data_IF_345976177764
#
_entry.id   IF_345976177764
#
_cell.length_a   1.000
_cell.length_b   1.000
_cell.length_c   1.000
_cell.angle_alpha   90.00
_cell.angle_beta   90.00
_cell.angle_gamma   90.00
#
_symmetry.space_group_name_H-M   'P 1'
#
loop_
_entity.id
_entity.type
_entity.pdbx_description
1 polymer ?
#
# COMPACT_ATOMS: atom_id res chain seq x y z
N UNK A 1 -22.43 5.81 -25.47
CA UNK A 1 -22.57 6.89 -23.89
C UNK A 1 -21.08 6.09 -24.07
N UNK A 2 -19.68 7.18 -24.32
CA UNK A 2 -18.79 6.90 -23.79
C UNK A 2 -18.30 6.81 -22.25
N UNK A 3 -18.06 5.95 -21.31
CA UNK A 3 -17.97 5.83 -20.25
C UNK A 3 -16.06 5.62 -20.29
N UNK A 4 -15.76 6.77 -20.64
CA UNK A 4 -13.95 6.89 -20.65
C UNK A 4 -13.83 6.30 -19.23
N UNK A 5 -13.28 5.11 -18.96
CA UNK A 5 -12.64 4.96 -17.24
C UNK A 5 -11.55 5.47 -17.30
N UNK A 6 -11.32 5.77 -16.02
CA UNK A 6 -10.19 6.47 -15.04
C UNK A 6 -9.01 5.41 -16.05
N UNK A 7 -8.37 5.96 -16.75
CA UNK A 7 -6.93 5.64 -17.35
C UNK A 7 -6.33 6.42 -16.84
N UNK A 8 -5.60 7.01 -15.92
CA UNK A 8 -4.57 7.73 -15.40
C UNK A 8 -3.02 7.07 -16.01
N UNK A 9 -2.56 7.80 -17.15
CA UNK A 9 -1.28 7.17 -16.77
C UNK A 9 -0.53 8.00 -16.15
N UNK A 10 0.10 7.28 -15.00
CA UNK A 10 1.05 7.56 -14.39
C UNK A 10 2.41 7.49 -15.38
N UNK A 11 2.67 8.92 -15.77
CA UNK A 11 4.06 9.07 -16.45
C UNK A 11 5.35 8.33 -15.28
N UNK A 12 6.11 7.83 -16.33
CA UNK A 12 7.25 6.99 -15.89
C UNK A 12 8.19 8.00 -14.25
N UNK A 13 7.98 7.29 -13.49
CA UNK A 13 8.98 7.63 -12.64
C UNK A 13 8.78 7.97 -10.62
N UNK A 14 7.09 7.92 -10.10
CA UNK A 14 6.50 8.18 -8.91
C UNK A 14 6.39 6.95 -8.31
N UNK A 15 6.89 6.08 -7.71
CA UNK A 15 7.09 5.35 -7.02
C UNK A 15 6.76 5.78 -5.39
N UNK A 16 5.68 5.50 -4.73
CA UNK A 16 5.41 6.19 -3.43
C UNK A 16 6.72 5.23 -2.72
N UNK A 17 6.97 6.11 -1.60
CA UNK A 17 7.48 5.70 -0.30
C UNK A 17 6.81 5.64 0.60
N UNK A 18 6.83 4.59 0.51
CA UNK A 18 6.23 3.83 2.01
C UNK A 18 6.69 4.62 3.06
N UNK A 19 6.25 4.69 4.31
CA UNK A 19 6.26 4.68 5.63
C UNK A 19 6.19 4.09 6.43
N UNK A 20 7.21 3.37 7.37
CA UNK A 20 7.66 2.30 8.10
C UNK A 20 7.84 2.51 9.65
N UNK A 21 7.63 1.65 10.34
CA UNK A 21 8.04 1.59 11.60
C UNK A 21 8.05 0.45 12.38
N UNK A 22 9.49 -0.31 12.84
CA UNK A 22 9.79 -1.40 13.05
C UNK A 22 9.76 -1.41 14.74
N UNK A 23 9.12 -2.39 15.47
CA UNK A 23 9.37 -2.38 17.28
C UNK A 23 10.65 -3.02 17.24
N UNK A 24 11.52 -2.55 17.49
CA UNK A 24 12.29 -3.89 18.48
C UNK A 24 13.91 -3.21 17.56
N UNK A 25 14.79 -2.37 16.99
CA UNK A 25 15.86 -2.64 16.74
C UNK A 25 16.52 -1.36 17.78
N UNK A 26 17.23 -1.77 19.08
CA UNK A 26 18.09 -1.66 19.83
C UNK A 26 19.24 -2.03 19.21
N UNK A 27 20.32 -0.78 19.06
CA UNK A 27 21.73 -0.58 18.26
C UNK A 27 21.92 -1.43 20.07
N UNK A 28 22.97 -2.46 19.42
CA UNK A 28 24.35 -2.92 20.89
C UNK A 28 25.35 -1.68 20.45
N UNK A 29 25.48 -1.20 21.29
CA UNK A 29 26.56 -0.14 21.46
C UNK A 29 27.57 -0.45 22.43
N UNK A 30 28.42 -1.57 22.46
CA UNK A 30 29.03 -1.58 23.77
C UNK A 30 30.55 -0.89 23.17
N UNK A 31 30.80 0.26 23.98
CA UNK A 31 32.30 0.47 24.59
C UNK A 31 32.35 1.93 24.86
N UNK A 32 32.90 2.28 26.11
CA UNK A 32 33.82 2.97 27.18
C UNK A 32 33.51 4.37 26.99
N UNK A 33 33.27 4.91 27.99
CA UNK A 33 34.34 6.50 28.82
C UNK A 33 33.47 7.69 29.19
N UNK A 34 33.03 7.76 29.93
CA UNK A 34 33.13 9.36 30.98
C UNK A 34 33.87 10.35 30.40
N UNK A 35 33.16 11.52 30.09
CA UNK A 35 33.43 12.59 30.24
C UNK A 35 32.28 13.70 30.52
N UNK A 36 32.30 14.33 32.37
CA UNK A 36 31.02 15.25 32.55
C UNK A 36 31.17 16.49 31.99
N UNK A 37 29.98 16.68 31.45
CA UNK A 37 30.28 18.13 31.20
C UNK A 37 27.85 18.40 30.91
N UNK A 38 27.49 18.95 31.83
CA UNK A 38 26.05 19.25 31.50
C UNK A 38 25.40 20.38 30.70
N UNK A 39 25.39 19.03 29.56
CA UNK A 39 24.43 20.05 28.37
C UNK A 39 23.11 18.72 28.51
N UNK A 40 22.45 19.89 29.22
CA UNK A 40 20.77 19.89 28.66
C UNK A 40 20.30 19.66 27.65
N UNK A 41 21.09 18.90 26.86
CA UNK A 41 19.91 17.99 25.85
C UNK A 41 18.54 18.40 25.71
N UNK A 42 17.32 19.01 25.38
CA UNK A 42 16.59 19.27 25.21
C UNK A 42 16.57 17.49 24.29
N UNK A 43 16.49 16.58 24.92
CA UNK A 43 15.88 15.27 23.72
C UNK A 43 14.24 15.80 23.26
N UNK A 44 14.49 16.60 22.43
CA UNK A 44 12.95 16.48 21.76
C UNK A 44 12.93 15.07 20.82
N UNK A 45 12.41 14.15 21.74
CA UNK A 45 12.31 12.82 20.75
C UNK A 45 11.73 12.82 19.55
N UNK A 46 12.12 13.08 19.02
CA UNK A 46 11.40 13.48 17.16
C UNK A 46 10.27 12.24 17.25
N UNK A 47 8.95 12.80 17.21
CA UNK A 47 8.09 11.52 16.77
C UNK A 47 7.72 11.03 15.56
N UNK A 48 7.87 9.90 15.71
CA UNK A 48 7.71 8.80 14.63
C UNK A 48 6.15 9.31 13.83
N UNK A 49 6.39 9.10 12.63
CA UNK A 49 5.27 9.38 11.83
C UNK A 49 4.07 8.55 12.04
N UNK A 50 4.24 7.65 12.33
CA UNK A 50 3.07 6.45 13.05
C UNK A 50 2.50 7.32 14.05
N UNK A 51 3.42 7.65 15.03
CA UNK A 51 2.61 8.37 16.27
C UNK A 51 2.11 9.64 16.22
N UNK A 52 1.84 10.09 15.20
CA UNK A 52 1.45 11.25 14.48
C UNK A 52 -0.01 11.01 14.13
N UNK A 53 -0.24 10.02 13.61
CA UNK A 53 -1.28 9.20 13.66
C UNK A 53 -2.29 8.58 14.27
N UNK A 54 -3.57 8.15 13.36
CA UNK A 54 -4.67 7.50 13.71
C UNK A 54 -4.76 6.00 13.14
N UNK A 55 -4.29 5.07 14.38
CA UNK A 55 -4.35 4.81 15.71
C UNK A 55 -2.96 5.59 16.15
N UNK A 56 -2.55 6.19 17.00
CA UNK A 56 -1.00 6.34 17.57
C UNK A 56 0.01 5.53 17.95
N UNK A 57 -0.75 4.44 18.41
CA UNK A 57 0.26 3.10 19.11
C UNK A 57 0.06 2.23 18.11
N UNK A 58 -0.52 2.16 16.63
CA UNK A 58 -0.31 1.03 15.64
C UNK A 58 0.77 0.23 15.91
N UNK A 59 2.22 0.65 15.94
CA UNK A 59 3.22 -0.04 15.89
C UNK A 59 3.44 -1.19 17.00
N UNK A 60 2.61 -1.07 18.15
CA UNK A 60 2.21 -1.62 19.03
C UNK A 60 1.81 -2.94 19.21
N UNK A 61 0.95 -2.77 18.33
CA UNK A 61 -0.52 -3.93 17.53
C UNK A 61 0.69 -5.58 17.34
N UNK A 62 -0.54 -6.26 17.76
CA UNK A 62 -0.07 -7.52 17.49
C UNK A 62 -0.50 -7.91 15.94
N UNK A 63 0.22 -8.80 15.09
CA UNK A 63 0.10 -9.04 14.09
C UNK A 63 -0.57 -10.05 13.59
N UNK A 64 -2.26 -10.29 13.65
CA UNK A 64 -2.83 -11.13 13.44
C UNK A 64 -2.62 -12.26 12.14
N UNK A 65 -2.41 -13.84 12.98
CA UNK A 65 -1.84 -14.34 11.89
C UNK A 65 -2.64 -14.43 10.61
N UNK A 66 -4.29 -14.33 10.72
CA UNK A 66 -5.18 -14.81 9.55
C UNK A 66 -6.23 -13.53 9.37
N UNK A 67 -6.18 -12.22 8.92
CA UNK A 67 -6.93 -11.45 8.85
C UNK A 67 -8.00 -11.55 8.03
N UNK A 68 -8.32 -12.74 7.60
CA UNK A 68 -9.15 -13.29 6.88
C UNK A 68 -8.78 -12.49 4.99
N UNK A 69 -8.08 -11.81 5.04
CA UNK A 69 -7.46 -11.32 4.19
C UNK A 69 -6.06 -11.52 3.39
N UNK A 70 -6.24 -12.37 2.07
CA UNK A 70 -5.04 -13.01 1.85
C UNK A 70 -4.35 -11.65 0.88
N UNK A 71 -3.10 -11.53 0.61
CA UNK A 71 -2.03 -11.20 -0.08
C UNK A 71 -2.08 -11.71 -1.56
N UNK A 72 -1.69 -11.62 -2.85
CA UNK A 72 -1.41 -11.70 -3.78
C UNK A 72 -0.01 -11.58 -3.90
N UNK A 73 0.47 -12.65 -3.51
CA UNK A 73 2.23 -13.11 -3.51
C UNK A 73 2.98 -13.95 -4.77
N UNK A 74 1.59 -14.03 -6.08
CA UNK A 74 1.91 -14.79 -7.16
C UNK A 74 0.96 -14.01 -8.28
N UNK A 75 1.16 -12.98 -8.56
CA UNK A 75 -0.18 -12.42 -9.49
C UNK A 75 0.01 -13.23 -10.99
N UNK A 76 -0.65 -13.88 -11.73
CA UNK A 76 -0.97 -14.17 -13.12
C UNK A 76 -1.36 -12.86 -13.72
N UNK A 77 -0.96 -12.69 -14.99
CA UNK A 77 -1.44 -12.32 -16.13
C UNK A 77 -1.48 -12.65 -17.47
N UNK A 78 -2.58 -11.98 -17.91
CA UNK A 78 -3.23 -12.76 -19.65
C UNK A 78 -3.51 -11.23 -19.89
N UNK A 79 -3.68 -11.33 -21.87
CA UNK A 79 -3.87 -10.39 -22.42
C UNK A 79 -5.76 -10.60 -22.56
N UNK A 80 -5.94 -11.95 -22.41
CA UNK A 80 -7.75 -12.15 -22.23
C UNK A 80 -7.75 -13.47 -21.22
N UNK A 81 -8.61 -13.18 -20.40
CA UNK A 81 -9.45 -13.81 -19.44
C UNK A 81 -10.67 -14.92 -20.04
N UNK A 82 -11.37 -14.72 -20.94
CA UNK A 82 -12.26 -14.50 -21.47
C UNK A 82 -12.68 -16.41 -21.32
N UNK A 83 -11.75 -17.31 -21.72
CA UNK A 83 -11.74 -18.64 -21.41
C UNK A 83 -11.61 -19.23 -20.10
N UNK A 84 -11.20 -18.15 -19.03
CA UNK A 84 -11.12 -18.87 -17.87
C UNK A 84 -12.65 -18.66 -16.70
N UNK A 85 -12.75 -19.62 -15.91
CA UNK A 85 -13.58 -19.03 -14.59
C UNK A 85 -13.30 -18.41 -14.09
N UNK A 86 -13.48 -17.70 -13.65
CA UNK A 86 -13.23 -16.23 -12.60
C UNK A 86 -14.14 -16.52 -11.53
N UNK A 87 -13.76 -16.86 -10.04
CA UNK A 87 -14.64 -17.02 -8.52
C UNK A 87 -15.40 -15.79 -8.94
N UNK A 88 -16.63 -16.46 -8.35
CA UNK A 88 -17.95 -15.13 -8.04
C UNK A 88 -17.74 -14.13 -7.04
N UNK A 89 -16.19 -14.37 -5.85
CA UNK A 89 -15.59 -13.50 -5.18
C UNK A 89 -15.69 -12.05 -6.43
N UNK A 90 -14.85 -12.02 -7.34
CA UNK A 90 -14.69 -11.71 -8.16
C UNK A 90 -15.15 -10.63 -9.16
N UNK A 91 -16.28 -11.22 -8.88
CA UNK A 91 -17.26 -10.71 -10.15
C UNK A 91 -18.16 -9.72 -9.99
N UNK A 92 -18.20 -8.97 -9.42
CA UNK A 92 -18.83 -7.60 -8.78
C UNK A 92 -20.01 -7.70 -9.71
N UNK A 93 -21.48 -8.52 -9.49
CA UNK A 93 -22.48 -8.49 -10.31
C UNK A 93 -22.27 -8.54 -11.79
N UNK A 94 -21.25 -8.84 -12.67
CA UNK A 94 -20.83 -9.06 -13.96
C UNK A 94 -20.47 -10.56 -14.32
N UNK A 95 -20.92 -11.31 -15.22
CA UNK A 95 -20.15 -13.01 -14.85
C UNK A 95 -18.95 -13.08 -15.51
N UNK A 96 -18.10 -11.48 -15.81
CA UNK A 96 -16.90 -11.94 -16.25
C UNK A 96 -15.70 -11.83 -14.70
N UNK A 97 -16.52 -10.45 -14.31
CA UNK A 97 -15.60 -9.78 -13.28
C UNK A 97 -14.69 -9.21 -13.00
N UNK A 98 -14.24 -8.81 -14.73
CA UNK A 98 -13.13 -8.63 -15.41
C UNK A 98 -13.07 -8.38 -16.77
N UNK A 99 -14.41 -7.68 -17.03
CA UNK A 99 -14.72 -7.12 -18.19
C UNK A 99 -13.99 -5.73 -18.35
N UNK A 100 -13.63 -5.41 -19.75
CA UNK A 100 -13.29 -4.16 -20.28
C UNK A 100 -13.29 -2.64 -19.85
N UNK A 101 -14.81 -2.85 -19.23
CA UNK A 101 -15.35 -1.76 -18.84
C UNK A 101 -15.14 -1.23 -17.32
N UNK A 102 -14.27 -2.48 -16.59
CA UNK A 102 -13.69 -3.06 -15.17
C UNK A 102 -12.70 -1.75 -14.42
N UNK A 103 -12.81 -0.82 -13.71
CA UNK A 103 -11.72 0.13 -13.09
C UNK A 103 -10.79 -0.89 -12.50
N UNK A 104 -9.45 -0.23 -13.19
CA UNK A 104 -8.47 -1.40 -13.05
C UNK A 104 -7.51 0.26 -12.29
N UNK A 105 -6.06 -0.46 -11.56
CA UNK A 105 -4.66 0.37 -11.13
C UNK A 105 -4.36 0.09 -12.62
N UNK A 106 -3.43 1.23 -13.31
CA UNK A 106 -2.71 0.73 -14.23
C UNK A 106 -1.46 1.64 -14.51
N UNK A 107 -0.50 0.64 -13.90
CA UNK A 107 1.14 0.45 -14.05
C UNK A 107 1.74 0.30 -14.97
N UNK A 108 2.61 1.59 -15.27
CA UNK A 108 3.48 1.70 -16.52
C UNK A 108 4.42 2.05 -16.10
N UNK A 109 5.65 1.00 -16.52
CA UNK A 109 7.22 1.18 -16.44
C UNK A 109 7.54 0.18 -16.77
N UNK A 110 9.04 1.12 -17.66
CA UNK A 110 10.13 0.87 -18.56
C UNK A 110 9.40 0.21 -20.45
N UNK A 111 8.39 0.70 -20.57
CA UNK A 111 7.78 0.40 -21.83
C UNK A 111 6.85 -0.53 -21.81
N UNK A 112 6.45 -0.98 -20.36
CA UNK A 112 5.68 -2.14 -20.08
C UNK A 112 4.29 -1.64 -19.64
N UNK A 113 3.45 -2.44 -19.75
CA UNK A 113 1.91 -2.04 -18.65
C UNK A 113 1.24 -2.95 -17.48
N UNK A 114 0.77 -3.31 -17.37
CA UNK A 114 0.11 -3.64 -16.66
C UNK A 114 -1.48 -3.33 -15.63
N UNK A 115 -2.41 -3.91 -15.42
CA UNK A 115 -3.65 -3.64 -15.09
C UNK A 115 -4.06 -4.32 -13.60
N UNK A 116 -4.28 -4.29 -12.62
CA UNK A 116 -4.40 -4.53 -11.74
C UNK A 116 -6.32 -4.19 -11.52
N UNK A 117 -6.82 -5.35 -11.47
CA UNK A 117 -8.39 -5.06 -11.62
C UNK A 117 -8.87 -4.73 -9.85
N UNK A 118 -9.71 -3.16 -9.63
CA UNK A 118 -10.07 -3.12 -8.59
C UNK A 118 -11.09 -3.77 -7.71
N UNK A 119 -11.60 -5.18 -8.97
CA UNK A 119 -12.40 -6.23 -8.17
C UNK A 119 -11.69 -6.89 -6.98
N UNK A 120 -10.91 -7.41 -7.52
CA UNK A 120 -9.77 -8.64 -7.34
C UNK A 120 -9.03 -7.60 -5.89
N UNK A 121 -8.64 -6.64 -6.20
CA UNK A 121 -7.85 -5.70 -5.22
C UNK A 121 -8.69 -5.45 -4.07
N UNK A 122 -10.06 -5.03 -4.54
CA UNK A 122 -11.16 -4.86 -3.74
C UNK A 122 -10.99 -6.28 -2.32
N UNK A 123 -10.75 -7.76 -2.72
CA UNK A 123 -11.00 -8.45 -2.12
C UNK A 123 -9.58 -9.43 -1.32
N UNK A 124 -8.29 -8.62 -1.85
CA UNK A 124 -7.14 -9.27 -1.97
C UNK A 124 -6.08 -7.61 -1.01
N UNK A 125 -6.63 -6.69 -1.34
CA UNK A 125 -5.65 -5.09 -0.43
C UNK A 125 -4.41 -5.08 -0.98
N UNK A 126 -4.04 -5.93 -1.51
CA UNK A 126 -2.29 -6.23 -1.41
C UNK A 126 -1.72 -7.51 -2.71
N UNK A 127 -0.98 -6.54 -3.64
CA UNK A 127 -0.35 -7.48 -4.38
C UNK A 127 1.40 -7.61 -5.09
N UNK A 128 1.69 -8.34 -4.50
CA UNK A 128 3.33 -8.64 -4.44
C UNK A 128 3.53 -8.90 -6.06
N UNK A 129 4.05 -8.15 -7.08
CA UNK A 129 4.56 -8.27 -7.96
C UNK A 129 6.38 -8.30 -8.20
N UNK A 130 6.48 -8.40 -9.30
CA UNK A 130 7.80 -8.13 -10.07
C UNK A 130 8.21 -7.71 -10.86
N UNK A 131 7.43 -6.55 -11.60
CA UNK A 131 7.07 -5.67 -12.55
C UNK A 131 8.38 -5.22 -13.23
N UNK A 132 9.55 -5.75 -14.27
CA UNK A 132 10.42 -5.21 -14.12
C UNK A 132 11.27 -4.90 -12.56
N UNK A 133 10.68 -5.10 -11.36
CA UNK A 133 11.26 -5.11 -9.94
C UNK A 133 10.15 -5.50 -9.27
N UNK A 134 10.84 -5.29 -7.74
CA UNK A 134 9.83 -5.17 -6.51
C UNK A 134 8.80 -3.95 -6.82
N UNK A 135 7.25 -4.73 -7.09
CA UNK A 135 6.64 -3.53 -7.01
C UNK A 135 5.44 -3.94 -5.64
N UNK A 136 4.51 -3.41 -5.35
CA UNK A 136 3.65 -3.49 -4.31
C UNK A 136 2.39 -2.36 -5.33
N UNK A 137 1.50 -3.70 -5.12
CA UNK A 137 0.14 -2.81 -5.85
C UNK A 137 -0.76 -2.94 -4.72
N UNK A 138 -1.62 -1.46 -4.00
CA UNK A 138 -2.51 -1.62 -2.78
C UNK A 138 -4.11 -1.08 -3.71
N UNK A 139 -4.94 -1.31 -2.67
CA UNK A 139 -6.19 -0.33 -2.71
C UNK A 139 -6.68 -1.07 -1.03
N UNK A 140 -7.30 -0.12 -1.02
CA UNK A 140 -8.07 -0.01 0.46
C UNK A 140 -9.51 0.12 0.10
N UNK A 141 -10.65 -0.75 -0.31
CA UNK A 141 -11.94 -0.82 -0.65
C UNK A 141 -12.80 0.50 0.08
N UNK A 142 -12.62 0.35 1.57
CA UNK A 142 -12.97 1.53 2.55
C UNK A 142 -12.43 2.70 2.01
N UNK A 143 -11.37 3.18 2.19
CA UNK A 143 -10.48 4.46 2.25
C UNK A 143 -10.76 4.75 0.34
N UNK A 144 -11.40 4.14 -0.17
CA UNK A 144 -11.21 4.15 -1.93
C UNK A 144 -9.55 4.62 -2.54
N UNK A 145 -8.93 4.48 -1.80
CA UNK A 145 -7.57 4.88 -1.77
C UNK A 145 -6.15 3.61 -2.21
N UNK A 146 -5.02 3.97 -2.79
CA UNK A 146 -4.03 2.91 -2.73
C UNK A 146 -3.04 3.30 -3.31
N UNK A 147 -1.63 3.14 -2.79
CA UNK A 147 -0.24 3.17 -3.55
C UNK A 147 0.08 2.48 -3.96
N UNK A 148 1.18 3.24 -4.88
CA UNK A 148 1.96 1.89 -5.81
C UNK A 148 3.24 2.16 -5.41
N UNK A 149 4.06 1.26 -5.00
CA UNK A 149 4.99 1.68 -4.86
C UNK A 149 6.45 0.15 -4.80
N UNK A 150 7.23 0.37 -4.19
CA UNK A 150 8.52 -0.50 -4.53
C UNK A 150 8.70 -0.90 -3.43
N UNK A 151 8.62 -2.62 -3.19
CA UNK A 151 8.42 -3.35 -2.09
C UNK A 151 10.00 -3.95 -1.41
N UNK A 152 10.68 -2.68 -1.20
CA UNK A 152 11.85 -2.78 -0.61
C UNK A 152 12.44 -2.64 0.52
N UNK A 153 12.46 -2.52 1.04
CA UNK A 153 12.61 -2.68 3.13
C UNK A 153 13.96 -2.93 3.40
N UNK A 154 14.78 -1.53 3.85
CA UNK A 154 16.08 -2.05 3.84
C UNK A 154 17.21 -2.43 2.98
N UNK A 155 17.13 -2.48 1.65
CA UNK A 155 17.77 -2.40 0.63
C UNK A 155 17.37 -3.74 0.09
N UNK A 156 16.29 -4.66 0.67
CA UNK A 156 16.10 -5.63 0.08
C UNK A 156 14.48 -6.14 -0.03
N UNK A 157 14.35 -6.86 -1.66
CA UNK A 157 13.10 -6.60 -1.89
C UNK A 157 12.44 -7.99 -0.70
N UNK A 158 10.97 -7.38 -0.16
CA UNK A 158 9.95 -7.99 0.77
C UNK A 158 8.72 -8.40 0.02
N UNK A 159 7.95 -9.36 0.82
CA UNK A 159 6.68 -9.22 0.48
C UNK A 159 5.97 -8.82 1.67
N UNK A 160 4.79 -8.11 1.33
CA UNK A 160 3.17 -7.52 2.34
C UNK A 160 2.37 -7.90 2.34
N UNK A 161 2.04 -8.24 3.77
CA UNK A 161 0.63 -8.80 4.46
C UNK A 161 -0.48 -8.06 4.28
N UNK A 162 -1.38 -8.06 4.60
CA UNK A 162 -2.64 -7.43 4.84
C UNK A 162 -3.06 -7.24 6.36
N UNK A 163 -2.93 -6.40 7.43
CA UNK A 163 -3.03 -6.47 8.70
C UNK A 163 -4.45 -6.11 9.69
N UNK A 164 -5.54 -6.13 7.60
CA UNK A 164 -6.94 -5.80 8.62
C UNK A 164 -7.39 -4.31 9.42
N UNK A 165 -6.21 -3.46 9.06
CA UNK A 165 -6.38 -2.76 9.66
C UNK A 165 -5.86 -1.04 8.45
N UNK A 166 -6.18 0.23 9.32
CA UNK A 166 -6.56 1.45 8.79
C UNK A 166 -5.43 2.27 9.50
N UNK A 167 -4.27 3.28 8.90
CA UNK A 167 -3.75 4.21 9.80
C UNK A 167 -4.35 5.01 9.18
N UNK A 168 -4.63 6.38 9.73
CA UNK A 168 -4.59 7.46 8.99
C UNK A 168 -3.35 8.41 9.61
N UNK A 169 -2.69 8.72 8.59
CA UNK A 169 -1.62 10.25 9.14
C UNK A 169 -2.64 11.24 9.10
N UNK A 170 -1.28 12.07 9.60
CA UNK A 170 -1.73 13.49 9.77
C UNK A 170 -2.46 14.57 8.31
N UNK A 171 -2.77 14.95 7.99
CA UNK A 171 -4.03 15.66 6.72
C UNK A 171 -2.28 16.37 6.39
N UNK A 172 -1.44 16.82 6.44
CA UNK A 172 -0.54 17.58 5.72
C UNK A 172 0.12 16.42 5.08
N UNK A 173 0.48 15.29 5.48
CA UNK A 173 1.14 13.81 4.43
C UNK A 173 0.01 13.16 3.92
N UNK A 174 -1.06 13.30 3.83
CA UNK A 174 -2.15 13.06 3.00
C UNK A 174 -2.16 13.70 2.14
N UNK A 175 -2.42 15.19 1.95
CA UNK A 175 -2.87 16.07 1.16
C UNK A 175 -1.20 15.77 -0.07
N UNK A 176 -0.16 15.85 0.62
CA UNK A 176 1.37 16.37 0.19
C UNK A 176 1.51 15.01 -0.97
N UNK A 177 1.01 13.20 -0.40
CA UNK A 177 0.89 12.28 -1.25
C UNK A 177 -0.34 12.09 -2.58
N UNK A 178 -0.71 12.81 -2.44
CA UNK A 178 -2.36 13.41 -3.20
C UNK A 178 -1.98 14.06 -4.32
N UNK A 179 -1.54 15.68 -3.48
CA UNK A 179 -0.58 16.49 -4.81
C UNK A 179 0.70 15.78 -5.46
N UNK A 180 1.31 15.09 -5.45
CA UNK A 180 2.44 14.27 -5.98
C UNK A 180 2.11 13.10 -6.56
N UNK A 181 0.53 12.56 -6.46
CA UNK A 181 0.14 12.03 -7.15
C UNK A 181 0.62 10.06 -6.96
N UNK A 182 1.12 10.07 -5.99
CA UNK A 182 1.86 8.63 -5.05
C UNK A 182 0.40 7.97 -5.00
N UNK A 183 -0.83 8.29 -4.47
CA UNK A 183 -2.08 8.09 -3.87
C UNK A 183 -2.85 8.10 -5.09
N UNK A 184 -3.88 7.34 -5.49
CA UNK A 184 -4.75 7.76 -6.38
C UNK A 184 -6.57 7.67 -5.49
N UNK A 185 -7.12 7.52 -5.74
CA UNK A 185 -8.88 7.75 -5.24
C UNK A 185 -9.68 7.34 -5.84
N UNK A 186 -9.80 6.10 -6.19
CA UNK A 186 -10.86 5.25 -6.87
C UNK A 186 -12.10 4.64 -6.28
N UNK A 187 -13.46 4.80 -6.68
CA UNK A 187 -14.88 3.96 -5.65
C UNK A 187 -14.57 2.43 -6.17
N UNK A 188 -15.31 1.60 -5.37
CA UNK A 188 -15.22 -0.12 -5.12
C UNK A 188 -16.10 -0.25 -6.46
N UNK A 189 -16.63 0.73 -7.28
CA UNK A 189 -17.43 0.56 -8.50
C UNK A 189 -17.03 1.45 -9.70
N UNK A 190 -15.25 1.70 -9.69
CA UNK A 190 -15.22 2.06 -10.79
C UNK A 190 -15.42 3.54 -11.25
N UNK A 191 -15.90 4.25 -10.83
CA UNK A 191 -15.74 5.97 -10.72
C UNK A 191 -14.76 6.60 -10.00
N UNK A 192 -14.07 7.88 -10.75
CA UNK A 192 -13.21 8.66 -10.05
C UNK A 192 -13.94 9.51 -8.71
N UNK A 193 -13.28 8.79 -7.42
CA UNK A 193 -13.88 9.28 -6.53
C UNK A 193 -12.87 10.02 -5.44
N UNK A 194 -13.79 10.97 -4.64
CA UNK A 194 -13.15 11.45 -3.21
C UNK A 194 -12.75 10.65 -2.46
N UNK A 195 -11.65 10.32 -1.55
CA UNK A 195 -11.61 9.57 -0.36
C UNK A 195 -12.17 9.89 0.33
N UNK A 196 -12.90 8.34 0.85
CA UNK A 196 -14.61 8.41 0.80
C UNK A 196 -14.00 8.35 3.51
N UNK A 197 -12.99 7.97 2.88
CA UNK A 197 -12.39 7.88 4.53
C UNK A 197 -10.94 8.34 4.39
N UNK A 198 -10.56 9.34 5.47
CA UNK A 198 -8.86 9.68 5.75
C UNK A 198 -8.01 8.74 5.95
N UNK A 199 -8.31 6.80 6.04
CA UNK A 199 -7.52 5.95 6.50
C UNK A 199 -6.68 6.00 5.33
N UNK A 200 -5.88 4.93 5.19
CA UNK A 200 -4.57 4.03 4.56
C UNK A 200 -4.72 2.94 5.00
N UNK A 201 -4.60 1.84 4.31
CA UNK A 201 -3.88 0.20 4.53
C UNK A 201 -3.20 0.21 5.21
N UNK A 202 -2.86 -0.18 6.40
CA UNK A 202 -1.79 -0.88 7.13
C UNK A 202 -1.51 -2.15 7.19
N UNK A 203 -0.28 -2.12 6.21
CA UNK A 203 0.63 -3.62 5.88
C UNK A 203 1.33 -3.50 6.57
N UNK A 204 1.92 -5.15 6.77
CA UNK A 204 2.98 -5.51 7.33
C UNK A 204 4.28 -6.04 6.38
N UNK A 205 5.40 -5.87 6.47
CA UNK A 205 6.62 -6.28 6.26
C UNK A 205 6.67 -7.60 6.08
N UNK A 206 6.57 -9.10 5.49
CA UNK A 206 6.75 -10.50 6.26
C UNK A 206 8.50 -10.63 6.82
N UNK A 207 9.33 -9.92 6.22
CA UNK A 207 10.94 -10.22 6.52
C UNK A 207 11.01 -9.26 7.88
N UNK A 208 10.16 -8.32 8.39
CA UNK A 208 11.09 -7.30 9.79
C UNK A 208 9.57 -7.68 10.35
N UNK A 209 8.46 -7.89 10.05
CA UNK A 209 7.22 -7.69 10.61
C UNK A 209 7.33 -6.01 11.13
N UNK A 210 7.20 -5.20 10.58
CA UNK A 210 7.16 -3.97 10.90
C UNK A 210 5.82 -3.48 10.12
N UNK A 211 5.27 -2.08 10.38
CA UNK A 211 4.09 -1.68 9.84
C UNK A 211 4.63 -0.91 8.93
N UNK A 212 3.39 -0.77 7.36
CA UNK A 212 3.85 0.58 6.42
C UNK A 212 2.49 0.90 6.12
N UNK A 213 2.56 2.07 5.83
CA UNK A 213 1.21 2.82 5.33
C UNK A 213 1.41 3.75 4.17
#
# INVERSE_FOLDING_TARGET
>A
MDRRGAVRRMGAGRVALLSGCASGLSPDDSDDRERTATDRRTVTTERSLASLGVPSDVCGESIRPDPGIDAITAPAFAADWSSRDIDSAYRRGDRSGLADDRTVVGVEASGRTRAYPLSVLADHEVVNDEFGGPLLVTYCPLCASGPVADRTVGGRATAFGVTGLLWQPPREYAAASEADGTVFGADRYGGEGDRRHNGDLLMYDEATRSYWS
#
